data_IF_820516694991
#
_entry.id   IF_820516694991
#
_cell.length_a   1.000
_cell.length_b   1.000
_cell.length_c   1.000
_cell.angle_alpha   90.00
_cell.angle_beta   90.00
_cell.angle_gamma   90.00
#
_symmetry.space_group_name_H-M   'P 1'
#
loop_
_entity.id
_entity.type
_entity.pdbx_description
1 polymer ?
#
# COMPACT_ATOMS: atom_id res chain seq x y z
N UNK A 1 -5.58 40.99 12.55
CA UNK A 1 -4.46 39.91 12.96
C UNK A 1 -3.37 40.25 13.91
N UNK A 2 -4.07 39.97 15.52
CA UNK A 2 -3.07 39.94 16.59
C UNK A 2 -2.56 38.62 16.48
N UNK A 3 -1.34 38.73 17.18
CA UNK A 3 -0.63 37.21 17.98
C UNK A 3 -0.38 38.32 19.04
N UNK A 4 -0.57 36.77 20.36
CA UNK A 4 -0.67 37.36 21.73
C UNK A 4 0.58 36.60 22.06
N UNK A 5 1.12 37.61 23.05
CA UNK A 5 2.86 37.36 23.55
C UNK A 5 2.17 36.72 25.04
N UNK A 6 2.70 35.43 25.52
CA UNK A 6 2.38 34.68 27.30
C UNK A 6 4.03 34.13 27.23
N UNK A 7 3.53 33.48 28.56
CA UNK A 7 5.06 33.21 29.36
C UNK A 7 4.22 31.45 29.38
N UNK A 8 5.14 30.66 28.85
CA UNK A 8 4.89 29.21 28.74
C UNK A 8 6.01 28.67 29.23
N UNK A 9 5.90 27.72 30.07
CA UNK A 9 7.56 27.06 30.48
C UNK A 9 8.51 28.08 30.75
N UNK A 10 8.49 29.13 31.53
CA UNK A 10 9.12 30.76 31.52
C UNK A 10 9.80 30.96 30.17
N UNK A 11 9.34 31.07 29.11
CA UNK A 11 9.53 31.99 28.08
C UNK A 11 8.86 32.65 27.62
N UNK A 12 9.04 33.51 26.89
CA UNK A 12 8.38 34.30 26.23
C UNK A 12 7.92 33.64 24.45
N UNK A 13 6.01 32.89 24.46
CA UNK A 13 5.54 32.57 23.77
C UNK A 13 4.82 32.84 22.80
N UNK A 14 4.40 32.84 21.90
CA UNK A 14 3.69 33.59 20.74
C UNK A 14 1.94 32.42 20.81
N UNK A 15 0.74 33.53 21.36
CA UNK A 15 -0.28 32.29 20.69
C UNK A 15 -1.26 33.09 20.09
N UNK A 16 -2.02 32.47 19.59
CA UNK A 16 -3.19 32.79 18.37
C UNK A 16 -4.10 33.55 19.04
N UNK A 17 -5.20 34.25 18.70
CA UNK A 17 -6.52 34.72 18.74
C UNK A 17 -7.30 34.19 20.00
N UNK A 18 -7.04 32.45 19.61
CA UNK A 18 -8.03 31.54 20.33
C UNK A 18 -7.33 31.21 21.56
N UNK A 19 -6.04 31.27 21.95
CA UNK A 19 -4.96 31.20 23.11
C UNK A 19 -4.45 29.48 22.81
N UNK A 20 -3.98 29.46 21.39
CA UNK A 20 -3.12 28.38 20.91
C UNK A 20 -2.12 29.02 21.11
N UNK A 21 -0.61 28.27 21.59
CA UNK A 21 0.63 28.26 21.48
C UNK A 21 1.14 28.01 20.09
N UNK A 22 1.64 28.86 19.41
CA UNK A 22 1.98 28.96 17.88
C UNK A 22 3.73 28.30 18.02
N UNK A 23 4.01 26.89 17.09
CA UNK A 23 5.32 26.34 17.59
C UNK A 23 6.01 27.53 16.76
N UNK A 24 7.63 27.36 17.37
CA UNK A 24 8.48 27.87 16.83
C UNK A 24 8.53 27.70 15.57
N UNK A 25 9.63 28.39 14.02
CA UNK A 25 9.36 27.94 12.95
C UNK A 25 10.42 26.94 12.84
N UNK A 26 11.08 26.78 14.23
CA UNK A 26 12.16 25.46 14.24
C UNK A 26 11.33 23.97 14.31
N UNK A 27 10.13 23.80 15.24
CA UNK A 27 9.33 23.28 15.76
C UNK A 27 8.28 22.59 14.64
N UNK A 28 7.96 24.10 14.09
CA UNK A 28 6.94 23.77 12.13
C UNK A 28 7.74 23.34 11.01
N UNK A 29 9.13 23.26 11.28
CA UNK A 29 9.94 22.91 10.10
C UNK A 29 10.21 21.23 10.28
N UNK A 30 10.32 21.04 11.77
CA UNK A 30 10.57 19.68 12.11
C UNK A 30 9.40 18.79 12.24
N UNK A 31 8.19 19.18 12.60
CA UNK A 31 6.98 18.65 12.40
C UNK A 31 6.88 18.37 10.66
N UNK A 32 7.24 19.50 9.76
CA UNK A 32 6.91 19.06 8.13
C UNK A 32 7.73 18.21 7.30
N UNK A 33 8.71 18.01 7.80
CA UNK A 33 9.84 17.01 8.20
C UNK A 33 9.70 15.39 8.22
N UNK A 34 8.85 15.32 9.12
CA UNK A 34 8.59 14.22 10.15
C UNK A 34 7.20 13.89 9.32
N UNK A 35 6.15 14.41 8.73
CA UNK A 35 4.99 14.14 8.03
C UNK A 35 5.58 14.08 6.66
N UNK A 36 6.11 14.24 5.96
CA UNK A 36 6.99 14.32 4.81
C UNK A 36 7.77 12.91 4.73
N UNK A 37 8.41 12.24 5.69
CA UNK A 37 9.43 11.53 5.96
C UNK A 37 8.11 10.27 6.18
N UNK A 38 6.86 10.32 7.21
CA UNK A 38 5.82 9.50 7.27
C UNK A 38 4.76 9.01 5.79
N UNK A 39 4.37 9.88 4.99
CA UNK A 39 3.93 9.73 3.77
C UNK A 39 4.74 9.34 3.34
N UNK A 40 5.94 9.69 2.69
CA UNK A 40 6.98 8.69 1.95
C UNK A 40 6.59 7.20 2.67
N UNK A 41 7.21 6.98 3.91
CA UNK A 41 7.22 5.37 4.18
C UNK A 41 5.81 4.84 3.87
N UNK A 42 4.42 5.83 3.90
CA UNK A 42 3.12 5.33 3.76
C UNK A 42 3.14 4.80 2.15
N UNK A 43 3.75 5.64 1.34
CA UNK A 43 3.55 5.56 -0.12
C UNK A 43 4.59 3.86 -0.48
N UNK A 44 5.78 4.58 -0.28
CA UNK A 44 6.61 3.01 0.29
C UNK A 44 5.81 1.30 0.19
N UNK A 45 5.50 1.81 1.23
CA UNK A 45 4.81 -0.11 1.88
C UNK A 45 3.45 -0.06 0.96
N UNK A 46 2.47 1.05 0.54
CA UNK A 46 1.91 1.01 -0.21
C UNK A 46 1.92 0.34 -2.00
N UNK A 47 3.57 0.66 -2.24
CA UNK A 47 3.60 -0.08 -3.48
C UNK A 47 4.11 -1.64 -3.25
N UNK A 48 4.94 -1.64 -2.07
CA UNK A 48 5.68 -3.05 -2.02
C UNK A 48 3.73 -3.87 -1.39
N UNK A 49 2.92 -3.36 -1.03
CA UNK A 49 2.12 -4.79 -1.39
C UNK A 49 1.12 -4.55 -2.50
N UNK A 50 1.33 -3.65 -3.47
CA UNK A 50 0.78 -3.33 -4.81
C UNK A 50 1.79 -4.50 -5.52
N UNK A 51 2.74 -4.87 -5.39
CA UNK A 51 3.92 -5.54 -5.77
C UNK A 51 3.61 -6.72 -5.55
N UNK A 52 3.98 -6.78 -4.39
CA UNK A 52 3.51 -8.59 -4.19
C UNK A 52 2.17 -9.05 -4.63
N UNK A 53 1.20 -7.91 -4.43
CA UNK A 53 -0.53 -8.48 -5.09
C UNK A 53 -0.01 -8.95 -6.44
N UNK A 54 0.31 -7.89 -7.02
CA UNK A 54 0.58 -8.16 -8.91
C UNK A 54 1.45 -9.30 -8.67
N UNK A 55 2.53 -9.97 -7.88
CA UNK A 55 3.19 -11.15 -8.03
C UNK A 55 2.31 -12.80 -8.05
N UNK A 56 1.61 -12.29 -6.85
CA UNK A 56 0.20 -13.04 -6.62
C UNK A 56 -0.14 -13.60 -7.53
N UNK A 57 -0.82 -12.47 -8.21
CA UNK A 57 -2.08 -12.84 -9.38
C UNK A 57 -0.99 -13.49 -10.65
N UNK A 58 -0.13 -12.87 -11.01
CA UNK A 58 1.15 -13.42 -11.85
C UNK A 58 1.16 -14.97 -11.82
N UNK A 59 1.52 -14.89 -10.70
CA UNK A 59 1.60 -16.51 -10.24
C UNK A 59 0.06 -17.56 -10.52
N UNK A 60 -0.56 -17.26 -9.68
CA UNK A 60 -2.39 -17.90 -9.68
C UNK A 60 -2.66 -17.90 -11.15
N UNK A 61 -2.24 -17.15 -12.30
CA UNK A 61 -2.69 -17.45 -13.72
C UNK A 61 -2.00 -18.44 -14.26
N UNK A 62 -0.39 -18.44 -13.84
CA UNK A 62 0.33 -19.18 -14.60
C UNK A 62 0.13 -20.31 -13.81
N UNK A 63 -0.02 -20.41 -12.80
CA UNK A 63 -0.76 -21.64 -12.27
C UNK A 63 -2.12 -22.84 -12.82
N UNK A 64 -2.99 -21.43 -13.09
CA UNK A 64 -4.34 -21.59 -14.07
C UNK A 64 -3.90 -22.35 -15.79
N UNK A 65 -3.11 -21.27 -16.22
CA UNK A 65 -2.51 -21.76 -17.45
C UNK A 65 -1.89 -23.26 -17.62
N UNK A 66 -1.00 -23.54 -16.50
CA UNK A 66 -0.68 -24.98 -16.03
C UNK A 66 -1.55 -26.18 -16.02
N UNK A 67 -2.29 -25.66 -15.38
CA UNK A 67 -3.34 -26.45 -14.89
C UNK A 67 -4.86 -27.16 -16.08
N UNK A 68 -5.00 -25.97 -16.98
CA UNK A 68 -5.54 -26.02 -18.99
C UNK A 68 -4.95 -26.75 -19.36
N UNK A 69 -3.08 -26.35 -19.19
CA UNK A 69 -2.55 -27.23 -20.07
C UNK A 69 -2.68 -28.67 -20.05
N UNK A 70 -2.27 -29.32 -18.56
CA UNK A 70 -2.62 -30.46 -18.40
C UNK A 70 -3.81 -31.05 -18.53
N UNK A 71 -4.77 -30.32 -18.31
CA UNK A 71 -6.11 -31.21 -18.88
C UNK A 71 -6.24 -30.87 -19.83
N UNK A 72 -5.81 -30.50 -20.91
CA UNK A 72 -5.91 -30.29 -22.46
C UNK A 72 -4.93 -31.82 -23.14
N UNK A 73 -3.85 -31.95 -22.34
CA UNK A 73 -2.63 -33.14 -22.56
C UNK A 73 -3.36 -33.84 -21.93
N UNK A 74 -4.19 -34.39 -21.30
CA UNK A 74 -4.80 -35.54 -20.23
C UNK A 74 -6.25 -35.83 -21.38
N UNK A 75 -7.02 -34.86 -21.71
CA UNK A 75 -8.25 -35.04 -22.75
C UNK A 75 -7.67 -35.61 -23.98
N UNK A 76 -6.50 -35.03 -24.30
CA UNK A 76 -5.99 -35.39 -25.91
C UNK A 76 -5.41 -37.06 -25.44
N UNK A 77 -4.81 -37.45 -24.17
CA UNK A 77 -4.33 -38.91 -23.58
C UNK A 77 -5.56 -39.75 -23.89
N UNK A 78 -6.23 -39.33 -23.42
CA UNK A 78 -7.35 -40.05 -23.12
C UNK A 78 -8.24 -40.66 -24.24
N UNK A 79 -8.25 -39.76 -25.27
CA UNK A 79 -9.27 -39.62 -26.90
C UNK A 79 -8.55 -40.70 -27.48
N UNK A 80 -7.29 -40.41 -27.12
CA UNK A 80 -5.91 -41.52 -28.16
C UNK A 80 -5.97 -43.27 -27.57
N UNK A 81 -6.83 -42.81 -25.76
CA UNK A 81 -6.85 -44.95 -25.69
C UNK A 81 -8.47 -44.97 -25.90
N UNK A 82 -9.28 -44.14 -26.51
CA UNK A 82 -10.60 -44.57 -27.22
C UNK A 82 -11.65 -43.73 -25.80
N UNK A 83 -11.08 -43.46 -24.93
CA UNK A 83 -12.33 -43.02 -24.26
C UNK A 83 -12.20 -41.30 -24.28
N UNK A 84 -13.49 -41.22 -24.87
CA UNK A 84 -14.32 -40.24 -24.58
C UNK A 84 -14.52 -39.43 -23.39
N UNK A 85 -14.13 -38.38 -22.82
CA UNK A 85 -13.74 -37.84 -21.59
C UNK A 85 -15.01 -36.50 -21.64
N UNK A 86 -15.84 -36.25 -22.75
CA UNK A 86 -17.02 -35.80 -22.97
C UNK A 86 -18.65 -36.48 -22.93
N UNK A 87 -18.10 -37.60 -23.05
CA UNK A 87 -19.23 -38.41 -22.53
C UNK A 87 -19.73 -38.36 -20.84
N UNK A 88 -18.21 -38.80 -20.60
CA UNK A 88 -18.35 -38.19 -18.74
C UNK A 88 -18.71 -37.25 -18.15
N UNK A 89 -19.49 -36.20 -18.52
CA UNK A 89 -19.48 -34.91 -18.39
C UNK A 89 -20.94 -34.67 -18.70
#
# INVERSE_FOLDING_TARGET
>A
MGLYLGIYADKLRYFSPRGQLIPTPEEAALLEKQAKESERQQKELALQQQEYERQQKESERQQKELALQKIEQLTARLRELGINPDETL
#
